data_IF_433261180340
#
_entry.id   IF_433261180340
#
_cell.length_a   1.000
_cell.length_b   1.000
_cell.length_c   1.000
_cell.angle_alpha   90.00
_cell.angle_beta   90.00
_cell.angle_gamma   90.00
#
_symmetry.space_group_name_H-M   'P 1'
#
loop_
_entity.id
_entity.type
_entity.pdbx_description
1 polymer ?
#
# COMPACT_ATOMS: atom_id res chain seq x y z
N UNK A 1 1.89 25.71 -30.18
CA UNK A 1 3.02 26.34 -29.45
C UNK A 1 3.93 25.12 -29.48
N UNK A 2 5.36 25.77 -29.99
CA UNK A 2 5.94 25.09 -30.25
C UNK A 2 7.10 24.05 -28.67
N UNK A 3 5.97 22.76 -28.31
CA UNK A 3 6.55 22.40 -26.71
C UNK A 3 8.23 22.10 -26.67
N UNK A 4 8.77 22.33 -27.76
CA UNK A 4 10.34 21.80 -27.50
C UNK A 4 11.31 22.35 -26.81
N UNK A 5 10.37 24.38 -26.45
CA UNK A 5 11.36 25.36 -26.14
C UNK A 5 11.54 25.71 -24.89
N UNK A 6 10.55 24.65 -23.80
CA UNK A 6 10.39 25.35 -22.51
C UNK A 6 11.57 24.34 -21.70
N UNK A 7 12.29 25.39 -20.63
CA UNK A 7 13.04 24.33 -19.75
C UNK A 7 12.26 24.15 -18.41
N UNK A 8 12.12 22.65 -18.22
CA UNK A 8 11.32 22.34 -17.65
C UNK A 8 12.26 21.64 -15.98
N UNK A 9 11.58 22.47 -14.71
CA UNK A 9 12.32 22.64 -13.57
C UNK A 9 11.79 21.71 -12.53
N UNK A 10 11.78 20.62 -11.80
CA UNK A 10 10.74 19.61 -10.93
C UNK A 10 11.92 20.20 -9.89
N UNK A 11 11.29 20.68 -8.74
CA UNK A 11 11.56 20.76 -7.32
C UNK A 11 10.42 19.59 -6.12
N UNK A 12 11.19 19.40 -5.67
CA UNK A 12 10.51 18.04 -4.84
C UNK A 12 10.75 18.71 -3.04
N UNK A 13 10.23 19.52 -2.82
CA UNK A 13 10.57 19.51 -1.41
C UNK A 13 10.03 18.59 -0.37
N UNK A 14 10.74 18.58 0.72
CA UNK A 14 12.06 19.01 1.41
C UNK A 14 13.22 18.03 0.42
N UNK A 15 14.40 18.89 0.26
CA UNK A 15 15.74 18.71 -0.20
C UNK A 15 16.34 17.74 0.74
N UNK A 16 16.13 17.68 1.60
CA UNK A 16 16.68 16.56 2.93
C UNK A 16 16.44 15.40 3.24
N UNK A 17 15.62 14.86 2.08
CA UNK A 17 14.77 13.74 2.22
C UNK A 17 14.60 12.90 1.07
N UNK A 18 15.63 11.96 1.08
CA UNK A 18 15.52 10.92 -0.13
C UNK A 18 14.38 10.40 -0.71
N UNK A 19 14.53 11.06 -1.73
CA UNK A 19 12.99 10.52 -2.25
C UNK A 19 13.24 9.23 -3.56
N UNK A 20 12.80 8.15 -3.19
CA UNK A 20 13.29 6.87 -4.38
C UNK A 20 11.75 6.81 -4.42
N UNK A 21 11.53 6.02 -6.18
CA UNK A 21 10.63 5.15 -6.55
C UNK A 21 9.54 6.20 -7.67
N UNK A 22 8.60 5.51 -7.99
CA UNK A 22 8.07 6.58 -9.04
C UNK A 22 6.45 6.80 -8.64
N UNK A 23 6.24 6.67 -7.61
CA UNK A 23 5.33 6.91 -6.54
C UNK A 23 4.81 8.66 -7.04
N UNK A 24 5.52 9.57 -6.79
CA UNK A 24 5.40 11.11 -7.46
C UNK A 24 4.97 11.31 -9.24
N UNK A 25 5.01 10.24 -9.62
CA UNK A 25 5.02 10.28 -11.19
C UNK A 25 3.70 10.81 -11.41
N UNK A 26 2.52 10.60 -10.82
CA UNK A 26 1.35 11.11 -11.18
C UNK A 26 1.54 12.68 -11.00
N UNK A 27 1.72 13.62 -9.46
CA UNK A 27 1.97 14.56 -9.02
C UNK A 27 2.26 14.89 -9.97
N UNK A 28 3.68 14.83 -10.66
CA UNK A 28 4.72 15.77 -11.41
C UNK A 28 3.81 15.95 -12.78
N UNK A 29 3.31 14.74 -13.48
CA UNK A 29 2.38 14.63 -14.87
C UNK A 29 1.23 16.15 -14.51
N UNK A 30 0.32 16.11 -13.48
CA UNK A 30 -0.47 16.44 -12.83
C UNK A 30 0.05 17.89 -13.04
N UNK A 31 1.32 18.25 -12.08
CA UNK A 31 1.81 19.68 -12.36
C UNK A 31 2.26 20.16 -13.23
N UNK A 32 2.80 19.44 -14.44
CA UNK A 32 3.13 20.36 -15.67
C UNK A 32 2.01 20.21 -16.57
N UNK A 33 1.06 19.76 -16.30
CA UNK A 33 -0.30 20.02 -17.41
C UNK A 33 -0.77 21.17 -16.76
N UNK A 34 -0.74 21.34 -15.63
CA UNK A 34 -1.35 22.89 -14.85
C UNK A 34 -0.32 23.22 -15.47
N UNK A 35 0.75 23.44 -15.08
CA UNK A 35 1.75 24.67 -15.75
C UNK A 35 2.06 25.23 -17.08
N UNK A 36 1.50 24.14 -17.99
CA UNK A 36 1.57 24.44 -19.08
C UNK A 36 0.20 24.55 -19.78
N UNK A 37 -0.55 25.02 -18.78
CA UNK A 37 -2.38 25.40 -19.40
C UNK A 37 -2.84 24.35 -20.32
N UNK A 38 -2.55 22.68 -20.11
CA UNK A 38 -3.47 21.66 -21.10
C UNK A 38 -4.27 21.35 -20.26
N UNK A 39 -4.25 21.25 -19.14
CA UNK A 39 -5.48 21.24 -18.19
C UNK A 39 -5.95 22.94 -17.04
N UNK A 40 -7.38 22.51 -16.87
CA UNK A 40 -7.55 23.46 -16.02
C UNK A 40 -7.32 23.84 -14.61
N UNK A 41 -7.19 25.00 -14.04
CA UNK A 41 -6.80 24.91 -12.64
C UNK A 41 -8.02 24.64 -11.75
N UNK A 42 -7.54 24.07 -10.71
CA UNK A 42 -8.41 22.96 -9.92
C UNK A 42 -8.08 23.17 -8.26
N UNK A 43 -8.26 23.06 -7.32
CA UNK A 43 -7.64 22.95 -5.94
C UNK A 43 -7.40 21.68 -5.05
N UNK A 44 -5.93 21.90 -5.56
CA UNK A 44 -5.21 20.44 -4.70
C UNK A 44 -4.99 20.61 -3.31
N UNK A 45 -5.14 21.88 -2.38
CA UNK A 45 -4.99 21.49 -1.39
C UNK A 45 -4.72 20.59 -0.15
N UNK A 46 -6.31 20.22 -0.62
CA UNK A 46 -6.72 18.57 0.28
C UNK A 46 -6.83 17.67 -0.48
N UNK A 47 -5.54 17.26 -1.59
CA UNK A 47 -5.45 16.29 -2.40
C UNK A 47 -4.20 15.87 -2.67
N UNK A 48 -4.17 14.35 -2.85
CA UNK A 48 -3.24 13.56 -2.31
C UNK A 48 -2.82 12.97 -4.04
N UNK A 49 -2.49 13.00 -4.92
CA UNK A 49 -2.05 12.08 -5.90
C UNK A 49 -0.58 11.24 -6.09
N UNK A 50 -0.99 9.83 -6.08
CA UNK A 50 -0.15 8.80 -5.58
C UNK A 50 -0.51 7.73 -6.88
N UNK A 51 0.92 7.16 -7.64
CA UNK A 51 0.83 6.40 -8.53
C UNK A 51 2.17 6.60 -9.77
N UNK A 52 2.28 5.15 -9.64
CA UNK A 52 3.24 4.94 -11.21
C UNK A 52 2.98 5.61 -12.41
N UNK A 53 3.37 6.33 -13.44
CA UNK A 53 2.87 6.15 -14.86
C UNK A 53 3.43 6.00 -15.19
N UNK A 54 2.78 4.84 -16.48
CA UNK A 54 3.07 4.33 -17.27
C UNK A 54 4.12 5.26 -18.46
N UNK A 55 4.69 4.83 -19.61
CA UNK A 55 4.56 5.78 -20.93
C UNK A 55 3.50 6.06 -21.70
N UNK A 56 2.11 5.40 -21.51
CA UNK A 56 0.82 5.16 -22.22
C UNK A 56 0.09 6.00 -21.28
N UNK A 57 0.24 6.56 -19.95
CA UNK A 57 -0.32 7.77 -19.09
C UNK A 57 -1.34 6.51 -18.31
N UNK A 58 -1.28 5.12 -18.10
CA UNK A 58 -1.41 4.14 -17.27
C UNK A 58 -1.14 4.13 -16.14
N UNK A 59 -1.90 4.10 -14.85
CA UNK A 59 -1.26 4.02 -13.34
C UNK A 59 -0.81 2.15 -13.12
N UNK A 60 0.18 2.44 -12.15
CA UNK A 60 0.73 1.03 -12.03
C UNK A 60 0.33 1.14 -10.65
N UNK A 61 0.50 -0.47 -10.01
CA UNK A 61 0.15 -0.11 -8.02
C UNK A 61 1.40 0.79 -7.50
N UNK A 62 1.02 1.00 -6.69
CA UNK A 62 2.10 1.72 -5.75
C UNK A 62 1.96 1.42 -4.22
N UNK A 63 3.28 0.86 -3.74
CA UNK A 63 3.85 0.12 -3.14
C UNK A 63 3.29 1.44 -2.11
N UNK A 64 3.08 1.35 -0.24
CA UNK A 64 3.02 2.36 0.09
C UNK A 64 1.31 2.94 0.36
N UNK A 65 0.68 2.59 -0.44
CA UNK A 65 -1.01 3.28 -0.41
C UNK A 65 -1.31 3.09 0.76
N UNK A 66 -1.93 2.22 1.39
CA UNK A 66 -2.46 2.01 2.49
C UNK A 66 -1.96 3.06 3.87
N UNK A 67 -0.62 3.44 4.02
CA UNK A 67 0.17 4.30 4.62
C UNK A 67 0.10 5.63 4.12
N UNK A 68 0.09 5.93 3.11
CA UNK A 68 -0.74 7.86 2.19
C UNK A 68 -2.21 7.39 2.86
N UNK A 69 -2.97 6.88 2.82
CA UNK A 69 -4.28 6.48 3.16
C UNK A 69 -4.30 6.74 4.87
N UNK A 70 -3.68 6.51 5.88
CA UNK A 70 -3.56 6.38 7.33
C UNK A 70 -2.99 7.76 7.07
N UNK A 71 -1.90 8.31 6.82
CA UNK A 71 -1.26 9.18 7.09
C UNK A 71 -2.09 10.78 6.62
N UNK A 72 -2.78 10.53 5.62
CA UNK A 72 -3.64 11.69 4.85
C UNK A 72 -5.05 11.73 5.53
N UNK A 73 -5.62 10.72 6.62
CA UNK A 73 -6.88 11.12 7.54
C UNK A 73 -5.77 12.19 9.06
N UNK A 74 -4.87 11.65 9.19
CA UNK A 74 -4.02 12.44 10.32
C UNK A 74 -3.98 13.73 10.01
N UNK A 75 -3.36 14.12 8.51
CA UNK A 75 -3.12 15.50 8.03
C UNK A 75 -4.40 16.58 7.35
N UNK A 76 -5.59 15.46 7.45
CA UNK A 76 -6.60 16.37 7.02
C UNK A 76 -7.27 16.41 5.46
N UNK A 77 -5.93 15.57 4.67
CA UNK A 77 -6.28 15.65 2.93
C UNK A 77 -7.90 14.66 2.98
N UNK A 78 -8.77 15.59 2.44
CA UNK A 78 -9.99 15.22 1.99
C UNK A 78 -10.21 13.69 0.73
N UNK A 79 -9.56 13.62 -0.14
CA UNK A 79 -9.47 13.24 -1.36
C UNK A 79 -8.02 12.33 -1.54
N UNK A 80 -8.12 11.39 -1.89
CA UNK A 80 -6.73 10.02 -2.28
C UNK A 80 -6.88 9.47 -3.69
N UNK A 81 -6.03 9.92 -5.16
CA UNK A 81 -6.43 9.75 -5.96
C UNK A 81 -5.07 8.65 -5.74
N UNK A 82 -5.51 7.01 -6.53
CA UNK A 82 -4.33 6.08 -5.82
C UNK A 82 -4.65 4.92 -7.39
N UNK A 83 -4.12 4.33 -7.79
CA UNK A 83 -3.77 3.59 -8.67
C UNK A 83 -5.36 2.13 -8.48
N UNK A 84 -6.02 1.91 -9.01
CA UNK A 84 -7.36 0.74 -8.72
C UNK A 84 -6.87 0.12 -8.44
N UNK A 85 -6.22 -1.11 -8.37
CA UNK A 85 -5.41 -2.22 -8.02
C UNK A 85 -5.16 -1.78 -6.56
N UNK A 86 -4.50 -0.45 -5.72
CA UNK A 86 -4.57 -0.15 -4.46
C UNK A 86 -5.60 0.54 -4.10
N UNK A 87 -6.67 0.62 -4.74
CA UNK A 87 -7.80 1.38 -4.03
C UNK A 87 -8.64 0.35 -2.86
N UNK A 88 -8.71 -0.70 -2.89
CA UNK A 88 -9.36 -1.46 -1.95
C UNK A 88 -8.84 -1.96 -0.68
N UNK A 89 -7.01 -1.89 -0.60
CA UNK A 89 -6.17 -1.62 0.15
C UNK A 89 -6.31 -0.34 0.80
N UNK A 90 -5.67 0.57 -0.01
CA UNK A 90 -6.46 1.79 0.84
C UNK A 90 -7.87 2.17 1.57
N UNK A 91 -8.93 1.61 0.68
CA UNK A 91 -10.01 1.62 1.42
C UNK A 91 -10.39 1.14 2.98
N UNK A 92 -9.50 0.04 3.42
CA UNK A 92 -9.76 -0.41 4.67
C UNK A 92 -9.17 1.14 5.77
N UNK A 93 -8.96 2.21 5.40
CA UNK A 93 -8.70 3.41 6.16
C UNK A 93 -10.02 3.88 6.51
N UNK A 94 -11.17 3.80 7.16
CA UNK A 94 -12.31 4.51 7.58
C UNK A 94 -11.55 6.17 7.32
N UNK A 95 -13.34 6.47 6.95
CA UNK A 95 -12.51 8.64 6.77
C UNK A 95 -11.82 8.71 5.45
N UNK A 96 -11.04 8.01 4.91
CA UNK A 96 -9.72 8.67 3.58
C UNK A 96 -11.17 8.64 2.51
N UNK A 97 -11.17 9.66 1.78
CA UNK A 97 -11.96 9.42 0.46
C UNK A 97 -11.18 9.00 -0.41
N UNK A 98 -11.16 7.64 -1.27
CA UNK A 98 -10.35 6.83 -2.00
C UNK A 98 -10.80 7.10 -3.61
N UNK A 99 -10.19 7.32 -4.46
CA UNK A 99 -10.38 7.84 -5.67
C UNK A 99 -9.50 6.60 -6.16
N UNK A 100 -10.18 5.82 -7.13
CA UNK A 100 -9.64 4.41 -7.96
C UNK A 100 -9.19 5.24 -9.23
N UNK A 101 -8.03 5.20 -9.75
CA UNK A 101 -7.86 5.33 -11.20
C UNK A 101 -7.05 4.68 -11.89
N UNK A 102 -7.38 4.91 -12.98
CA UNK A 102 -6.77 3.59 -14.37
C UNK A 102 -5.68 4.19 -15.13
N UNK A 103 -6.07 5.60 -15.18
CA UNK A 103 -5.07 6.11 -16.42
C UNK A 103 -4.90 7.91 -15.83
N UNK A 104 -4.19 8.53 -16.72
CA UNK A 104 -4.04 10.02 -15.84
C UNK A 104 -5.35 10.55 -16.87
N UNK A 105 -5.49 10.35 -17.68
CA UNK A 105 -7.35 10.95 -18.13
C UNK A 105 -8.06 11.17 -17.41
N UNK A 106 -8.58 10.02 -16.85
CA UNK A 106 -9.12 9.86 -15.95
C UNK A 106 -9.28 10.93 -14.64
N UNK A 107 -8.36 11.18 -14.21
CA UNK A 107 -7.94 11.87 -13.38
C UNK A 107 -8.34 13.84 -13.95
N UNK A 108 -7.57 13.95 -15.34
CA UNK A 108 -7.90 14.70 -15.86
C UNK A 108 -9.48 15.33 -15.89
N UNK A 109 -10.22 13.98 -16.41
CA UNK A 109 -11.70 14.45 -16.76
C UNK A 109 -12.36 14.17 -15.41
N UNK A 110 -12.14 13.72 -14.38
CA UNK A 110 -12.57 14.03 -13.06
C UNK A 110 -12.01 15.62 -12.28
N UNK A 111 -10.66 15.74 -12.52
CA UNK A 111 -10.97 17.19 -11.81
C UNK A 111 -11.03 18.57 -12.88
N UNK A 112 -11.70 17.75 -14.23
CA UNK A 112 -12.05 18.74 -14.92
C UNK A 112 -14.15 18.89 -14.56
N UNK A 113 -14.43 18.04 -13.90
CA UNK A 113 -15.70 17.74 -13.88
C UNK A 113 -16.05 17.28 -14.64
N UNK A 114 -15.81 16.63 -16.20
CA UNK A 114 -16.29 16.20 -16.88
C UNK A 114 -16.77 14.95 -16.86
N UNK A 115 -16.18 14.22 -16.15
CA UNK A 115 -16.52 12.57 -15.39
C UNK A 115 -16.24 12.54 -14.15
N UNK A 116 -16.80 12.84 -13.51
CA UNK A 116 -16.50 12.22 -11.84
C UNK A 116 -16.24 10.45 -11.69
N UNK A 117 -15.10 10.22 -11.01
CA UNK A 117 -14.88 9.23 -10.75
C UNK A 117 -15.66 8.42 -9.23
N UNK A 118 -16.31 7.80 -9.08
CA UNK A 118 -17.16 6.95 -7.69
C UNK A 118 -15.60 6.83 -6.74
N UNK A 119 -16.03 7.57 -5.41
CA UNK A 119 -15.14 6.95 -4.75
C UNK A 119 -15.12 5.40 -4.17
N UNK A 120 -14.12 4.69 -3.50
CA UNK A 120 -14.15 3.42 -3.16
C UNK A 120 -15.00 3.19 -2.42
N UNK A 121 -15.85 2.39 -1.99
CA UNK A 121 -16.76 1.84 -1.00
C UNK A 121 -15.89 1.36 0.34
N UNK A 122 -15.78 1.81 1.31
CA UNK A 122 -14.72 1.15 2.29
C UNK A 122 -14.74 -0.56 2.31
N UNK A 123 -13.33 -0.77 2.23
CA UNK A 123 -13.46 -2.22 2.02
C UNK A 123 -13.34 -2.39 3.53
N UNK A 124 -13.82 -3.94 3.87
CA UNK A 124 -13.89 -5.12 5.07
C UNK A 124 -12.52 -5.92 5.00
N UNK A 125 -11.62 -5.86 6.00
CA UNK A 125 -10.44 -6.70 6.38
C UNK A 125 -11.16 -7.77 6.24
N UNK A 126 -10.75 -8.92 5.14
CA UNK A 126 -11.13 -10.02 5.55
C UNK A 126 -9.51 -11.27 5.22
N UNK A 127 -9.67 -11.66 6.27
CA UNK A 127 -8.21 -12.15 6.57
C UNK A 127 -8.28 -13.33 4.91
N UNK A 128 -7.63 -13.01 4.14
CA UNK A 128 -7.52 -14.52 3.15
C UNK A 128 -6.30 -15.47 3.65
N UNK A 129 -6.87 -16.24 3.93
CA UNK A 129 -6.43 -17.68 4.49
C UNK A 129 -5.37 -18.11 2.99
N UNK A 130 -3.95 -17.90 3.03
CA UNK A 130 -2.98 -17.85 2.09
C UNK A 130 -3.74 -19.70 1.45
N UNK A 131 -3.64 -20.12 0.46
CA UNK A 131 -3.94 -21.43 0.14
C UNK A 131 -3.08 -22.35 0.91
N UNK A 132 -1.67 -22.28 1.32
CA UNK A 132 -0.66 -23.26 1.75
C UNK A 132 0.23 -22.60 3.14
N UNK A 133 -0.05 -22.75 4.42
CA UNK A 133 0.33 -22.24 5.41
C UNK A 133 0.23 -23.99 5.93
N UNK A 134 1.88 -24.18 5.90
CA UNK A 134 1.86 -25.36 6.25
C UNK A 134 2.01 -25.79 7.88
N UNK A 135 0.73 -26.57 7.74
CA UNK A 135 0.42 -26.93 8.83
C UNK A 135 0.91 -27.86 9.77
N UNK A 136 1.44 -27.62 11.06
CA UNK A 136 1.78 -27.98 12.22
C UNK A 136 1.45 -29.00 12.41
N UNK A 137 0.20 -30.16 12.33
CA UNK A 137 0.24 -31.29 11.96
C UNK A 137 0.82 -32.51 10.62
N UNK A 138 1.18 -31.19 10.05
CA UNK A 138 1.95 -32.07 8.88
C UNK A 138 2.95 -32.85 9.63
N UNK A 139 3.57 -32.06 10.45
CA UNK A 139 5.00 -32.28 11.32
C UNK A 139 4.74 -33.69 11.93
N UNK A 140 5.36 -34.71 11.88
CA UNK A 140 5.60 -35.65 12.48
C UNK A 140 6.27 -35.96 13.44
N UNK A 141 6.02 -36.29 14.65
CA UNK A 141 6.46 -35.97 15.99
C UNK A 141 7.04 -34.67 16.74
N UNK A 142 8.02 -34.29 17.32
CA UNK A 142 8.43 -33.14 17.89
C UNK A 142 7.11 -32.76 18.56
N UNK A 143 6.44 -33.23 19.68
CA UNK A 143 5.88 -33.15 20.72
C UNK A 143 5.72 -32.34 21.14
N UNK A 144 6.89 -31.70 22.04
CA UNK A 144 7.84 -30.99 22.87
C UNK A 144 7.78 -29.59 22.19
N UNK A 145 8.32 -29.85 21.01
CA UNK A 145 8.61 -28.52 20.07
C UNK A 145 7.33 -27.62 20.02
N UNK A 146 6.16 -28.89 19.60
CA UNK A 146 4.81 -28.63 19.23
C UNK A 146 4.14 -27.34 20.06
N UNK A 147 4.29 -28.26 20.83
CA UNK A 147 3.51 -27.82 22.34
C UNK A 147 4.60 -26.73 22.98
N UNK A 148 5.77 -26.32 22.70
CA UNK A 148 6.10 -24.79 22.72
C UNK A 148 5.80 -24.09 22.02
N UNK A 149 5.62 -24.37 20.77
CA UNK A 149 5.23 -23.28 19.57
C UNK A 149 3.67 -22.94 20.15
N UNK A 150 2.80 -23.92 20.24
CA UNK A 150 1.84 -23.99 20.67
C UNK A 150 1.68 -22.88 21.85
N UNK A 151 2.13 -22.63 22.92
CA UNK A 151 2.51 -21.79 24.36
C UNK A 151 2.42 -20.28 23.85
N UNK A 152 3.81 -20.18 22.80
CA UNK A 152 4.74 -19.30 22.16
C UNK A 152 3.13 -18.34 21.43
N UNK A 153 2.68 -19.30 20.77
CA UNK A 153 1.51 -18.61 19.43
C UNK A 153 0.37 -18.03 20.30
N UNK A 154 0.22 -18.57 21.14
CA UNK A 154 -1.44 -17.87 22.04
C UNK A 154 -0.54 -17.05 23.10
N UNK A 155 0.24 -17.05 23.59
CA UNK A 155 0.94 -15.85 24.60
C UNK A 155 1.70 -14.77 23.70
N UNK A 156 1.80 -14.83 22.52
CA UNK A 156 2.87 -13.71 21.52
C UNK A 156 4.38 -13.56 22.02
N UNK A 157 5.06 -15.15 22.59
CA UNK A 157 6.39 -14.85 22.91
C UNK A 157 6.96 -15.38 21.93
N UNK A 158 8.40 -14.21 22.00
CA UNK A 158 9.77 -15.04 21.20
C UNK A 158 10.40 -16.34 21.59
N UNK A 159 10.44 -16.91 20.44
CA UNK A 159 11.04 -18.38 20.48
C UNK A 159 12.21 -18.27 19.98
N UNK A 160 13.43 -19.02 20.69
CA UNK A 160 14.97 -19.65 19.97
C UNK A 160 14.69 -20.87 19.81
N UNK A 161 14.92 -21.35 18.35
CA UNK A 161 15.55 -22.95 18.37
C UNK A 161 16.62 -23.17 18.23
N UNK A 162 16.95 -23.72 18.91
CA UNK A 162 18.60 -23.88 19.06
C UNK A 162 18.79 -25.70 18.83
N UNK A 163 19.89 -26.03 17.50
CA UNK A 163 19.77 -27.83 17.97
C UNK A 163 20.61 -27.86 16.10
N UNK A 164 20.59 -29.05 16.13
CA UNK A 164 22.13 -29.59 14.85
C UNK A 164 20.99 -29.35 13.24
N UNK A 165 21.83 -29.65 12.20
CA UNK A 165 21.25 -29.45 10.51
C UNK A 165 20.31 -30.66 10.69
N UNK A 166 19.17 -30.18 10.03
CA UNK A 166 17.85 -31.40 9.79
C UNK A 166 17.10 -31.52 10.79
N UNK A 167 16.86 -31.22 11.83
CA UNK A 167 16.33 -30.69 13.19
C UNK A 167 14.98 -30.29 13.45
N UNK A 168 14.94 -29.80 11.89
CA UNK A 168 13.27 -29.77 11.57
C UNK A 168 12.99 -28.30 12.32
N UNK A 169 13.88 -27.57 12.42
CA UNK A 169 13.76 -25.84 12.63
C UNK A 169 13.21 -25.40 12.20
N UNK A 170 13.38 -25.46 10.64
CA UNK A 170 12.51 -24.35 9.83
C UNK A 170 11.06 -25.14 9.25
N UNK A 171 10.69 -25.92 9.33
CA UNK A 171 9.48 -26.74 9.48
C UNK A 171 8.80 -25.84 10.18
N UNK A 172 9.07 -25.92 11.54
CA UNK A 172 8.48 -25.93 12.51
C UNK A 172 8.36 -24.14 12.97
N UNK A 173 9.36 -23.42 12.41
CA UNK A 173 8.76 -21.99 12.23
C UNK A 173 8.04 -21.68 11.06
N UNK A 174 8.00 -22.80 9.89
CA UNK A 174 7.37 -22.50 8.92
C UNK A 174 5.68 -22.61 9.56
N UNK A 175 5.67 -23.55 10.40
CA UNK A 175 4.01 -23.77 10.44
C UNK A 175 3.78 -22.78 11.65
N UNK A 176 4.46 -22.45 12.22
CA UNK A 176 3.72 -21.41 13.36
C UNK A 176 2.53 -20.59 12.90
N UNK A 177 2.63 -20.07 12.05
CA UNK A 177 1.64 -19.40 11.04
C UNK A 177 0.35 -19.72 11.57
N UNK A 178 0.05 -21.16 11.45
CA UNK A 178 -1.10 -22.54 11.04
C UNK A 178 -1.77 -21.97 12.17
N UNK A 179 -1.10 -22.10 13.68
CA UNK A 179 -1.37 -21.87 14.77
C UNK A 179 -1.84 -20.59 15.49
N UNK A 180 -1.28 -19.27 14.52
CA UNK A 180 -1.40 -17.69 15.14
C UNK A 180 -2.95 -17.64 15.07
N UNK A 181 -3.36 -16.73 16.18
CA UNK A 181 -4.66 -15.94 15.92
C UNK A 181 -4.80 -15.67 15.05
N UNK A 182 -5.93 -15.28 13.86
CA UNK A 182 -6.12 -14.51 12.92
C UNK A 182 -5.56 -12.82 13.45
N UNK A 183 -5.08 -12.13 12.33
CA UNK A 183 -4.84 -10.79 12.32
C UNK A 183 -6.36 -9.66 12.49
N UNK A 184 -5.89 -8.81 13.47
CA UNK A 184 -6.95 -8.03 13.33
C UNK A 184 -6.47 -6.67 12.49
N UNK A 185 -7.51 -5.85 11.86
CA UNK A 185 -7.31 -4.80 11.44
C UNK A 185 -5.94 -3.88 11.45
N UNK A 186 -5.63 -4.04 12.35
CA UNK A 186 -4.97 -2.61 13.35
C UNK A 186 -3.44 -3.63 13.09
N UNK A 187 -3.59 -4.54 14.13
CA UNK A 187 -1.79 -5.56 13.34
C UNK A 187 -1.81 -5.69 11.95
N UNK A 188 -2.71 -6.25 11.09
CA UNK A 188 -3.07 -6.47 9.37
C UNK A 188 -2.07 -5.01 8.86
N UNK A 189 -2.69 -3.56 9.47
CA UNK A 189 -2.26 -2.54 8.97
C UNK A 189 -0.85 -1.93 9.44
N UNK A 190 -0.11 -2.80 10.57
CA UNK A 190 0.65 -2.40 11.13
C UNK A 190 2.07 -3.13 10.63
N UNK A 191 1.76 -4.51 10.35
CA UNK A 191 2.59 -5.19 9.82
C UNK A 191 2.72 -4.63 8.16
N UNK A 192 1.77 -4.59 7.33
CA UNK A 192 1.77 -3.77 6.25
C UNK A 192 2.93 -2.49 6.24
N UNK A 193 2.35 -1.54 7.50
CA UNK A 193 3.31 -0.76 7.28
C UNK A 193 4.69 -0.64 7.20
N UNK A 194 5.46 -2.20 7.63
CA UNK A 194 6.65 -2.73 8.15
C UNK A 194 7.35 -3.03 6.71
N UNK A 195 6.38 -3.78 6.15
CA UNK A 195 6.81 -4.42 4.62
C UNK A 195 6.59 -3.52 3.40
N UNK A 196 5.94 -2.55 3.37
CA UNK A 196 6.00 -1.54 2.58
C UNK A 196 6.53 -0.81 2.26
N UNK A 197 7.36 -0.49 2.97
CA UNK A 197 8.41 0.65 3.65
C UNK A 197 10.15 -0.17 3.30
N UNK A 198 9.80 -2.03 3.34
CA UNK A 198 11.22 -2.71 3.33
C UNK A 198 11.42 -3.06 1.90
#
# INVERSE_FOLDING_TARGET
>A
PNRYNHRITINLAPADLHKAGSNYDLAIALSYLLASGQIKQFDSSNKIFLGELSLRGELRLAPGTLLVAKMSKSLGFKEIFVPKSNAKEAALIEGARIIPVENIKEIVDHLEERVLIEQQPLSIFEEELSEKIFDISEIKGQENAKRVLEIAAAGGHNLLMVGPPGAGKTMLARALPSIMPPLNLKEAIEITSIYSVA
#
